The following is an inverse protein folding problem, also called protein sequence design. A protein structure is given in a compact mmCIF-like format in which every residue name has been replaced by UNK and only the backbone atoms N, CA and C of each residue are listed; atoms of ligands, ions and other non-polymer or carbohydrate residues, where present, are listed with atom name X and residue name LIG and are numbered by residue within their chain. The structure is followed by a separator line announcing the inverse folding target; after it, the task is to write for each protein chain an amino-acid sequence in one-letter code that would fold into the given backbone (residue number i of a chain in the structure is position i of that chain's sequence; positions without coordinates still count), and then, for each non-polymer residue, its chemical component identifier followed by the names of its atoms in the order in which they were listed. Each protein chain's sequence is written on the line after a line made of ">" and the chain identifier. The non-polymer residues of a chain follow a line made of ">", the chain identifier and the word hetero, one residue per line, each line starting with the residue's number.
data_IF_032667299592
#
_entry.id   IF_032667299592
#
_cell.length_a   1.000
_cell.length_b   1.000
_cell.length_c   1.000
_cell.angle_alpha   90.00
_cell.angle_beta   90.00
_cell.angle_gamma   90.00
#
_symmetry.space_group_name_H-M   'P 1'
#
loop_
_entity.id
_entity.type
_entity.pdbx_description
1 polymer ?
#
# COMPACT_ATOMS: atom_id res chain seq x y z
N UNK A 1 37.79 53.28 38.86
CA UNK A 1 36.93 53.03 37.85
C UNK A 1 36.69 51.61 37.89
N UNK A 2 35.74 50.99 37.74
CA UNK A 2 34.89 50.10 37.49
C UNK A 2 33.80 49.82 37.78
N UNK A 3 33.15 49.50 36.39
CA UNK A 3 31.74 49.59 35.80
C UNK A 3 30.97 48.04 36.30
N UNK A 4 30.01 48.24 37.48
CA UNK A 4 29.13 47.46 38.13
C UNK A 4 27.93 47.32 36.68
N UNK A 5 27.73 46.37 35.65
CA UNK A 5 26.64 46.22 34.72
C UNK A 5 25.35 45.32 35.53
N UNK A 6 24.65 46.27 35.88
CA UNK A 6 23.54 45.72 36.13
C UNK A 6 22.72 45.14 34.60
N UNK A 7 22.37 44.14 34.24
CA UNK A 7 21.69 43.20 33.42
C UNK A 7 19.81 43.53 34.73
N UNK A 8 19.49 44.64 33.93
CA UNK A 8 17.44 45.03 34.16
C UNK A 8 16.73 44.01 33.39
N UNK A 9 16.47 42.72 33.94
CA UNK A 9 15.68 41.77 33.16
C UNK A 9 14.17 42.66 33.49
N UNK A 10 13.45 43.02 31.81
CA UNK A 10 13.01 43.27 31.16
C UNK A 10 11.83 42.60 31.84
N UNK A 11 10.84 42.51 32.89
CA UNK A 11 9.57 41.80 33.29
C UNK A 11 8.46 41.95 31.82
N UNK A 12 8.27 40.99 31.03
CA UNK A 12 7.35 41.26 30.40
C UNK A 12 6.02 40.45 31.18
N UNK A 13 5.14 41.62 31.35
CA UNK A 13 4.21 41.13 31.89
C UNK A 13 2.61 40.96 30.41
N UNK A 14 2.50 39.23 30.90
CA UNK A 14 1.49 38.83 29.58
C UNK A 14 -0.30 39.00 30.50
N UNK A 15 -0.93 40.16 29.92
CA UNK A 15 -1.99 40.17 30.21
C UNK A 15 -2.46 39.67 29.06
N UNK A 16 -2.79 38.21 29.45
CA UNK A 16 -4.18 37.90 28.40
C UNK A 16 -5.62 38.04 29.43
N UNK A 17 -6.24 38.61 28.22
CA UNK A 17 -7.60 38.69 28.22
C UNK A 17 -8.19 37.90 27.31
N UNK A 18 -8.95 36.80 27.94
CA UNK A 18 -9.32 36.00 27.21
C UNK A 18 -11.19 36.53 26.84
N UNK A 19 -11.04 36.83 25.84
CA UNK A 19 -12.78 37.19 25.20
C UNK A 19 -13.30 36.01 24.46
N UNK A 20 -14.31 35.24 25.24
CA UNK A 20 -15.52 34.41 24.79
C UNK A 20 -16.07 34.20 24.41
N UNK A 21 -17.14 35.24 22.96
CA UNK A 21 -17.61 35.06 22.72
C UNK A 21 -18.60 34.02 21.90
N UNK A 22 -19.27 33.58 22.68
CA UNK A 22 -20.49 32.71 23.33
C UNK A 22 -21.15 33.11 22.23
N UNK A 23 -21.26 32.50 20.42
CA UNK A 23 -21.97 32.78 19.58
C UNK A 23 -21.80 31.36 18.67
N UNK A 24 -23.18 30.54 19.00
CA UNK A 24 -22.92 29.41 17.92
C UNK A 24 -22.46 29.61 16.34
N UNK A 25 -21.70 29.56 15.56
CA UNK A 25 -20.97 29.41 14.53
C UNK A 25 -19.08 29.91 14.83
N UNK A 26 -18.54 28.96 14.25
CA UNK A 26 -17.02 29.23 14.07
C UNK A 26 -16.08 30.39 14.99
N UNK A 27 -16.15 30.18 16.53
CA UNK A 27 -15.52 30.93 17.22
C UNK A 27 -13.59 31.45 17.23
N UNK A 28 -13.48 32.23 16.31
CA UNK A 28 -12.13 32.11 15.96
C UNK A 28 -11.80 33.10 17.65
N UNK A 29 -10.33 32.46 18.11
CA UNK A 29 -10.27 33.19 19.16
C UNK A 29 -9.22 33.88 18.60
N UNK A 30 -9.33 35.19 19.12
CA UNK A 30 -8.35 35.87 18.93
C UNK A 30 -7.14 36.83 20.04
N UNK A 31 -6.12 36.37 20.12
CA UNK A 31 -5.16 36.48 20.53
C UNK A 31 -4.22 38.23 20.20
N UNK A 32 -4.86 38.84 20.56
CA UNK A 32 -4.28 40.36 20.44
C UNK A 32 -2.79 40.13 21.42
N UNK A 33 -1.62 40.24 20.66
CA UNK A 33 -0.03 41.10 21.58
C UNK A 33 -0.12 42.17 21.24
N UNK A 34 0.11 42.77 22.23
CA UNK A 34 0.52 44.56 22.04
C UNK A 34 1.84 44.65 22.67
N UNK A 35 2.75 45.09 21.74
CA UNK A 35 4.19 45.54 22.68
C UNK A 35 4.40 47.08 22.32
N UNK A 36 5.01 47.74 23.18
CA UNK A 36 4.94 49.08 23.56
C UNK A 36 5.54 49.11 22.02
N UNK A 37 6.48 48.72 21.43
CA UNK A 37 7.27 48.63 20.46
C UNK A 37 6.19 48.67 19.22
N UNK A 38 5.30 49.31 18.33
CA UNK A 38 5.23 49.06 16.90
C UNK A 38 5.27 48.39 16.51
N UNK A 39 4.60 47.27 16.46
CA UNK A 39 3.96 45.99 15.64
C UNK A 39 2.61 45.52 15.71
N UNK A 40 1.71 45.97 15.41
CA UNK A 40 0.37 44.95 15.90
C UNK A 40 0.55 43.93 14.67
N UNK A 41 0.82 42.54 15.50
CA UNK A 41 0.62 41.32 14.84
C UNK A 41 -0.81 40.75 15.17
N UNK A 42 -1.60 40.21 14.13
CA UNK A 42 -2.68 39.43 14.13
C UNK A 42 -1.73 37.79 14.20
N UNK A 43 -2.10 37.58 15.32
CA UNK A 43 -2.02 35.64 15.29
C UNK A 43 -3.51 35.02 15.17
N UNK A 44 -4.13 34.84 13.81
CA UNK A 44 -4.89 33.70 13.33
C UNK A 44 -4.53 32.12 13.70
N UNK A 45 -4.74 32.41 15.19
CA UNK A 45 -4.93 30.90 15.26
C UNK A 45 -6.02 29.85 14.52
N UNK A 46 -6.09 29.23 13.98
CA UNK A 46 -7.11 28.53 12.78
C UNK A 46 -7.34 27.80 14.03
N UNK A 47 -8.96 28.16 14.05
CA UNK A 47 -9.68 27.00 14.55
C UNK A 47 -9.38 25.94 13.98
N UNK A 48 -8.63 24.60 14.75
CA UNK A 48 -7.98 23.44 13.42
C UNK A 48 -9.44 23.11 12.86
N UNK A 49 -9.49 22.33 11.44
CA UNK A 49 -10.58 22.23 11.03
C UNK A 49 -11.22 21.01 12.26
N UNK A 50 -12.96 21.33 11.75
CA UNK A 50 -13.44 20.42 12.30
C UNK A 50 -13.78 19.76 11.50
N UNK A 51 -12.73 18.66 11.82
CA UNK A 51 -12.99 16.87 11.35
C UNK A 51 -14.75 16.66 11.09
N UNK A 52 -15.09 16.03 10.00
CA UNK A 52 -16.25 15.53 10.00
C UNK A 52 -17.22 15.13 11.15
N UNK A 53 -18.08 15.41 11.01
CA UNK A 53 -19.14 14.53 12.32
C UNK A 53 -18.71 13.44 12.48
N UNK A 54 -18.69 12.95 13.94
CA UNK A 54 -17.75 12.07 14.35
C UNK A 54 -18.16 10.24 13.98
N UNK A 55 -17.00 9.89 13.55
CA UNK A 55 -17.66 8.51 12.72
C UNK A 55 -18.37 8.58 11.11
N UNK A 56 -18.08 9.90 10.63
CA UNK A 56 -18.70 9.52 9.55
C UNK A 56 -17.29 10.15 8.73
N UNK A 57 -17.39 9.24 7.19
CA UNK A 57 -16.57 9.79 5.87
C UNK A 57 -17.06 10.91 5.44
N UNK A 58 -16.67 11.25 4.33
CA UNK A 58 -17.13 12.27 3.46
C UNK A 58 -16.49 12.52 2.01
N UNK A 59 -17.51 13.07 0.70
CA UNK A 59 -16.55 13.39 -0.55
C UNK A 59 -15.59 14.35 -0.33
N UNK A 60 -14.36 14.37 -0.59
CA UNK A 60 -13.22 15.69 -0.22
C UNK A 60 -13.45 15.95 -2.17
N UNK A 61 -14.79 16.76 -2.42
CA UNK A 61 -15.09 17.29 -3.49
C UNK A 61 -13.71 18.52 -4.43
N UNK A 62 -12.89 18.57 -3.18
CA UNK A 62 -12.07 19.70 -3.46
C UNK A 62 -10.95 19.27 -3.59
N UNK A 63 -10.52 17.59 -3.37
CA UNK A 63 -8.96 16.81 -3.32
C UNK A 63 -8.03 17.45 -2.29
N UNK A 64 -8.12 17.68 -1.03
CA UNK A 64 -7.30 18.45 -0.51
C UNK A 64 -7.17 17.50 1.20
N UNK A 65 -8.15 16.25 0.92
CA UNK A 65 -8.03 15.85 1.66
C UNK A 65 -8.60 15.61 3.32
N UNK A 66 -8.84 16.95 3.33
CA UNK A 66 -9.52 17.52 4.35
C UNK A 66 -10.80 17.50 4.45
N UNK A 67 -11.92 17.27 5.36
CA UNK A 67 -13.87 17.68 5.67
C UNK A 67 -13.44 19.51 5.79
N UNK A 68 -14.94 19.55 4.73
CA UNK A 68 -14.87 21.48 4.64
C UNK A 68 -16.35 21.36 4.78
N UNK A 69 -16.63 22.20 5.51
CA UNK A 69 -18.26 22.24 5.68
C UNK A 69 -19.05 22.54 4.70
N UNK A 70 -19.79 21.56 4.53
CA UNK A 70 -21.02 21.27 3.25
C UNK A 70 -20.03 20.58 2.36
N UNK A 71 -19.36 19.17 2.56
CA UNK A 71 -19.07 18.42 1.45
C UNK A 71 -20.07 17.65 2.17
N UNK A 72 -20.44 16.94 1.73
CA UNK A 72 -21.29 15.34 1.58
C UNK A 72 -20.60 14.29 2.81
N UNK A 73 -21.51 14.34 3.73
CA UNK A 73 -21.05 12.91 4.15
C UNK A 73 -21.64 12.26 4.49
N UNK A 74 -21.01 10.55 4.88
CA UNK A 74 -21.56 9.38 4.97
C UNK A 74 -21.22 8.49 6.24
N UNK A 75 -22.68 7.70 6.44
CA UNK A 75 -22.13 6.71 7.93
C UNK A 75 -21.32 5.49 7.50
N UNK A 76 -21.34 4.79 8.23
CA UNK A 76 -20.39 3.42 7.85
C UNK A 76 -20.81 2.35 8.03
N UNK A 77 -23.08 3.06 7.46
CA UNK A 77 -23.99 1.66 7.66
C UNK A 77 -24.50 2.07 6.06
N UNK A 78 -23.81 2.97 5.28
CA UNK A 78 -23.79 3.66 4.03
C UNK A 78 -22.97 3.43 3.18
N UNK A 79 -21.48 2.49 3.91
CA UNK A 79 -20.44 2.21 3.47
C UNK A 79 -20.85 0.56 2.88
N UNK A 80 -22.12 0.81 3.28
CA UNK A 80 -21.92 -1.40 3.13
C UNK A 80 -22.05 -1.17 1.77
N UNK A 81 -22.54 -0.72 1.20
CA UNK A 81 -22.92 -1.19 -0.23
C UNK A 81 -22.74 -0.19 -1.28
N UNK A 82 -22.03 1.04 -0.95
CA UNK A 82 -21.92 2.65 -1.39
C UNK A 82 -21.17 2.64 -2.49
N UNK A 83 -22.22 3.32 -3.70
CA UNK A 83 -22.19 3.59 -5.11
C UNK A 83 -21.92 4.74 -5.44
N UNK A 84 -21.33 5.64 -5.27
CA UNK A 84 -21.33 6.94 -5.81
C UNK A 84 -19.49 7.17 -6.94
N UNK A 85 -19.58 6.64 -8.22
CA UNK A 85 -18.41 7.24 -8.88
C UNK A 85 -17.77 8.47 -8.92
N UNK A 86 -18.72 9.26 -8.56
CA UNK A 86 -18.25 10.80 -8.68
C UNK A 86 -17.38 11.24 -7.09
N UNK A 87 -18.11 10.44 -6.25
CA UNK A 87 -17.40 11.17 -5.43
C UNK A 87 -15.78 10.66 -5.03
N UNK A 88 -14.90 11.85 -4.23
CA UNK A 88 -13.91 11.15 -3.39
C UNK A 88 -13.92 10.78 -2.30
N UNK A 89 -13.78 9.60 -1.69
CA UNK A 89 -14.23 9.06 -0.53
C UNK A 89 -12.94 9.19 0.17
N UNK A 90 -13.66 9.88 1.33
CA UNK A 90 -12.12 9.57 2.46
C UNK A 90 -13.15 8.97 3.64
N UNK A 91 -12.39 7.97 3.91
CA UNK A 91 -12.99 7.20 5.58
C UNK A 91 -12.25 7.47 6.65
N UNK A 92 -12.07 8.62 7.28
CA UNK A 92 -11.08 8.61 8.18
C UNK A 92 -10.69 7.82 9.39
N UNK A 93 -9.84 7.21 10.07
CA UNK A 93 -9.54 6.48 11.25
C UNK A 93 -10.85 6.54 12.17
N UNK A 94 -11.65 7.68 11.96
CA UNK A 94 -12.49 8.08 13.67
C UNK A 94 -13.83 7.07 13.11
N UNK A 95 -13.89 6.37 11.44
CA UNK A 95 -14.80 5.64 11.28
C UNK A 95 -14.35 3.88 11.36
N UNK A 96 -14.55 3.79 13.24
CA UNK A 96 -13.70 2.44 13.31
C UNK A 96 -13.68 1.09 13.06
N UNK A 97 -15.06 0.82 12.07
CA UNK A 97 -14.95 -0.50 11.16
C UNK A 97 -16.12 0.28 10.28
N UNK A 98 -16.18 -1.06 9.00
CA UNK A 98 -17.01 -1.28 8.51
C UNK A 98 -16.70 -2.97 8.31
N UNK A 99 -18.35 -3.38 8.95
CA UNK A 99 -17.92 -4.73 9.47
C UNK A 99 -19.50 -5.67 9.10
N UNK A 100 -19.20 -6.58 8.42
CA UNK A 100 -20.19 -7.50 7.80
C UNK A 100 -19.99 -9.09 8.43
N UNK A 101 -21.53 -9.70 8.66
CA UNK A 101 -21.54 -10.54 9.03
C UNK A 101 -21.83 -11.49 7.80
N UNK A 102 -22.97 -11.33 6.78
CA UNK A 102 -23.76 -12.13 5.92
C UNK A 102 -23.25 -11.69 4.97
N UNK A 103 -22.75 -10.45 4.50
CA UNK A 103 -23.32 -9.84 3.30
C UNK A 103 -21.84 -9.14 2.48
N UNK A 104 -21.53 -8.71 1.75
CA UNK A 104 -20.32 -8.24 1.39
C UNK A 104 -20.15 -7.25 1.77
N UNK A 105 -19.06 -6.18 1.37
CA UNK A 105 -19.13 -4.82 1.58
C UNK A 105 -18.54 -4.40 0.22
N UNK A 106 -19.17 -3.73 -0.34
CA UNK A 106 -18.44 -3.22 -1.70
C UNK A 106 -19.03 -1.90 -1.94
N UNK A 107 -17.52 -0.98 -2.09
CA UNK A 107 -17.26 0.54 -1.79
C UNK A 107 -16.80 0.52 -3.51
N UNK A 108 -17.49 1.22 -3.96
CA UNK A 108 -17.51 2.27 -5.57
C UNK A 108 -17.48 3.39 -5.03
N UNK A 109 -16.47 4.00 -5.84
CA UNK A 109 -16.02 5.45 -5.81
C UNK A 109 -15.45 6.21 -6.56
N UNK A 110 -15.34 7.50 -6.78
CA UNK A 110 -14.77 8.06 -7.94
C UNK A 110 -13.10 7.79 -7.60
N UNK A 111 -12.59 8.26 -6.23
CA UNK A 111 -10.90 7.71 -6.09
C UNK A 111 -11.70 6.90 -4.34
N UNK A 112 -10.83 6.45 -3.05
CA UNK A 112 -11.03 6.01 -2.01
C UNK A 112 -9.71 6.18 -1.17
N UNK A 113 -10.05 7.08 0.08
CA UNK A 113 -8.71 7.13 0.98
C UNK A 113 -9.36 6.38 2.00
N UNK A 114 -8.98 5.19 2.59
CA UNK A 114 -8.97 4.64 3.75
C UNK A 114 -8.18 4.86 4.80
N UNK A 115 -8.83 4.76 5.85
CA UNK A 115 -8.10 4.49 7.56
C UNK A 115 -8.04 3.83 7.92
N UNK A 116 -9.01 3.15 8.19
CA UNK A 116 -10.00 2.19 9.25
C UNK A 116 -9.55 0.36 8.89
N UNK A 117 -10.68 0.04 9.12
CA UNK A 117 -10.98 -1.59 8.98
C UNK A 117 -11.68 -2.07 8.31
N UNK A 118 -11.80 -2.84 7.19
CA UNK A 118 -13.42 -2.85 6.92
C UNK A 118 -13.14 -4.56 6.86
N UNK A 119 -14.13 -5.43 7.33
CA UNK A 119 -14.55 -6.68 7.24
C UNK A 119 -15.54 -7.73 6.45
N UNK A 120 -15.48 -8.75 6.13
CA UNK A 120 -16.86 -9.36 5.86
C UNK A 120 -16.86 -10.81 5.88
N UNK A 121 -17.57 -11.47 7.03
CA UNK A 121 -17.11 -12.78 7.42
C UNK A 121 -17.84 -13.91 6.32
N UNK A 122 -19.01 -13.68 5.50
CA UNK A 122 -19.31 -14.61 4.87
C UNK A 122 -19.51 -13.78 3.14
N UNK A 123 -19.18 -13.03 3.28
CA UNK A 123 -19.22 -12.24 1.93
C UNK A 123 -18.05 -11.56 1.63
N UNK A 124 -17.51 -10.64 0.51
CA UNK A 124 -16.40 -10.27 0.08
C UNK A 124 -16.01 -9.01 0.58
N UNK A 125 -15.19 -8.85 0.45
CA UNK A 125 -14.46 -7.27 0.81
C UNK A 125 -14.44 -6.49 -0.57
N UNK A 126 -14.90 -5.55 -1.00
CA UNK A 126 -14.38 -4.81 -2.46
C UNK A 126 -14.56 -3.81 -2.25
N UNK A 127 -13.04 -2.91 -2.71
CA UNK A 127 -13.02 -1.73 -3.11
C UNK A 127 -12.95 -1.07 -4.43
N UNK A 128 -13.21 -0.07 -5.40
CA UNK A 128 -13.33 -0.08 -6.67
C UNK A 128 -13.02 1.56 -6.67
N UNK A 129 -12.03 2.15 -7.22
CA UNK A 129 -11.50 3.55 -7.24
C UNK A 129 -11.80 3.84 -9.28
N UNK A 130 -13.00 4.06 -9.59
CA UNK A 130 -13.08 4.22 -11.17
C UNK A 130 -12.28 5.16 -12.06
N UNK A 131 -12.06 6.02 -11.26
CA UNK A 131 -11.31 7.08 -12.29
C UNK A 131 -9.72 7.62 -11.32
N UNK A 132 -10.03 7.16 -9.71
CA UNK A 132 -8.68 7.61 -8.92
C UNK A 132 -8.15 6.41 -8.44
N UNK A 133 -7.37 6.70 -7.42
CA UNK A 133 -6.51 5.85 -6.57
C UNK A 133 -7.58 5.38 -5.41
N UNK A 134 -7.05 4.05 -4.67
CA UNK A 134 -7.09 3.61 -3.93
C UNK A 134 -5.64 3.61 -3.22
N UNK A 135 -6.25 4.17 -1.68
CA UNK A 135 -4.99 4.44 -0.79
C UNK A 135 -5.96 3.81 0.76
N UNK A 136 -5.19 2.61 1.39
CA UNK A 136 -5.22 2.47 2.59
C UNK A 136 -3.87 2.22 3.42
N UNK A 137 -3.05 2.82 3.70
CA UNK A 137 -2.16 3.29 4.55
C UNK A 137 -2.73 2.70 5.68
N UNK A 138 -1.78 1.17 6.50
CA UNK A 138 -2.23 1.18 7.43
C UNK A 138 -3.38 0.25 7.77
N UNK A 139 -4.51 0.37 7.08
CA UNK A 139 -5.47 -0.20 6.71
C UNK A 139 -5.38 -1.53 6.87
N UNK A 140 -6.80 -2.03 7.28
CA UNK A 140 -7.02 -3.81 6.95
C UNK A 140 -8.22 -3.76 6.45
N UNK A 141 -8.28 -5.14 5.11
CA UNK A 141 -9.26 -5.50 4.60
C UNK A 141 -9.45 -7.35 5.13
N UNK A 142 -10.05 -7.58 5.42
CA UNK A 142 -10.84 -9.11 6.10
C UNK A 142 -11.87 -9.63 5.15
N UNK A 143 -11.47 -10.83 4.82
CA UNK A 143 -12.58 -11.68 4.10
C UNK A 143 -12.95 -13.24 5.28
N UNK A 144 -12.87 -13.18 5.82
CA UNK A 144 -13.14 -14.66 6.37
C UNK A 144 -13.66 -15.91 5.38
N UNK A 145 -14.53 -15.69 4.48
CA UNK A 145 -15.16 -16.59 3.41
C UNK A 145 -15.14 -16.17 2.29
N UNK A 146 -15.31 -14.77 1.66
CA UNK A 146 -15.13 -13.90 0.50
C UNK A 146 -13.96 -13.95 0.55
N UNK A 147 -13.76 -13.30 -1.05
CA UNK A 147 -12.58 -12.29 -1.47
C UNK A 147 -12.52 -11.33 -0.54
N UNK A 148 -10.91 -11.05 -1.07
CA UNK A 148 -10.90 -9.59 -0.98
C UNK A 148 -10.40 -9.08 -2.92
N UNK A 149 -11.18 -7.93 -3.26
CA UNK A 149 -11.17 -7.48 -4.17
C UNK A 149 -10.31 -5.72 -4.17
N UNK A 150 -9.53 -5.52 -4.41
CA UNK A 150 -9.10 -4.24 -4.70
C UNK A 150 -9.15 -3.22 -6.52
N UNK A 151 -9.73 -2.59 -7.24
CA UNK A 151 -9.43 -2.45 -7.90
C UNK A 151 -9.54 -1.03 -8.52
N UNK A 152 -8.54 -0.50 -9.00
CA UNK A 152 -8.31 1.23 -9.71
C UNK A 152 -7.42 1.15 -11.28
N UNK A 153 -8.62 0.71 -11.96
CA UNK A 153 -8.45 0.30 -13.38
C UNK A 153 -7.76 1.50 -13.81
N UNK A 154 -8.27 2.85 -13.79
CA UNK A 154 -7.85 4.22 -14.12
C UNK A 154 -6.64 4.96 -13.27
N UNK A 155 -6.01 4.49 -11.75
CA UNK A 155 -5.52 4.73 -11.16
C UNK A 155 -4.57 3.65 -10.52
N UNK A 156 -4.10 4.06 -8.87
CA UNK A 156 -3.49 3.29 -8.80
C UNK A 156 -3.69 2.57 -7.06
N UNK A 157 -3.19 2.11 -6.52
CA UNK A 157 -3.19 0.75 -5.09
C UNK A 157 -1.77 1.44 -4.44
N UNK A 158 -2.48 2.26 -3.55
CA UNK A 158 -1.24 2.22 -2.21
C UNK A 158 -1.74 1.56 -0.87
N UNK A 159 -1.56 0.09 -0.57
CA UNK A 159 -1.61 -0.11 0.62
C UNK A 159 -0.19 -0.21 1.42
N UNK A 160 0.57 0.46 2.04
CA UNK A 160 1.77 0.16 2.93
C UNK A 160 1.29 0.30 4.54
N UNK A 161 2.12 -0.80 4.69
CA UNK A 161 2.15 -1.37 6.15
C UNK A 161 0.80 -1.52 6.58
N UNK A 162 0.28 -2.19 5.93
CA UNK A 162 -1.59 -2.96 6.45
C UNK A 162 -1.47 -4.27 6.27
N UNK A 163 -2.82 -4.69 6.43
CA UNK A 163 -3.14 -6.11 6.13
C UNK A 163 -4.37 -6.18 5.38
N UNK A 164 -4.12 -7.29 4.54
CA UNK A 164 -4.89 -7.95 3.63
C UNK A 164 -5.11 -9.19 3.54
N UNK A 165 -6.30 -9.54 4.35
CA UNK A 165 -6.58 -11.36 4.80
C UNK A 165 -7.83 -11.64 3.84
N UNK A 166 -7.77 -12.89 2.94
CA UNK A 166 -8.80 -13.67 2.69
C UNK A 166 -8.58 -14.95 3.12
N UNK A 167 -9.56 -15.69 4.14
CA UNK A 167 -8.92 -17.15 4.82
C UNK A 167 -9.74 -17.98 3.94
N UNK A 168 -10.61 -18.41 2.83
CA UNK A 168 -11.34 -19.27 2.11
C UNK A 168 -11.14 -18.79 0.40
N UNK A 169 -11.15 -17.73 0.27
CA UNK A 169 -11.17 -17.36 -0.86
C UNK A 169 -9.54 -16.64 -1.69
N UNK A 170 -9.84 -15.65 -2.77
CA UNK A 170 -9.11 -15.07 -2.98
C UNK A 170 -8.20 -13.60 -2.65
N UNK A 171 -7.36 -13.33 -2.72
CA UNK A 171 -7.35 -11.44 -2.52
C UNK A 171 -6.55 -11.29 -3.62
N UNK A 172 -7.21 -10.08 -4.52
CA UNK A 172 -6.99 -9.63 -6.32
C UNK A 172 -6.76 -8.10 -5.85
N UNK A 173 -5.52 -8.07 -5.96
CA UNK A 173 -5.37 -6.39 -6.34
C UNK A 173 -4.97 -6.35 -7.74
N UNK A 174 -5.49 -5.07 -8.42
CA UNK A 174 -5.88 -4.72 -9.86
C UNK A 174 -5.73 -3.23 -10.28
N UNK A 175 -4.22 -2.73 -10.69
CA UNK A 175 -4.31 -1.42 -10.94
C UNK A 175 -4.01 -0.58 -12.75
N UNK A 176 -4.57 0.46 -13.29
CA UNK A 176 -4.11 0.77 -14.51
C UNK A 176 -2.96 1.24 -14.46
N UNK A 177 -2.44 1.98 -13.31
CA UNK A 177 -1.15 2.37 -12.70
C UNK A 177 -0.52 1.56 -11.63
N UNK A 178 0.18 2.34 -10.60
CA UNK A 178 1.23 1.68 -9.91
C UNK A 178 0.59 0.89 -8.42
N UNK A 179 0.99 -0.09 -8.19
CA UNK A 179 0.26 -0.73 -6.95
C UNK A 179 1.57 -0.64 -6.31
N UNK A 180 2.03 -0.51 -4.89
CA UNK A 180 2.67 -0.31 -3.88
C UNK A 180 1.97 -0.55 -2.50
N UNK A 181 2.32 -2.00 -2.19
CA UNK A 181 2.16 -2.54 -1.08
C UNK A 181 3.72 -2.80 -0.33
N UNK A 182 4.05 -2.17 0.08
CA UNK A 182 5.67 -2.04 0.53
C UNK A 182 5.08 -2.53 2.20
N UNK A 183 5.89 -2.75 2.80
CA UNK A 183 5.38 -3.64 4.46
C UNK A 183 4.54 -4.31 4.96
N UNK A 184 3.17 -4.34 3.92
CA UNK A 184 2.33 -5.09 3.88
C UNK A 184 1.93 -6.42 4.43
N UNK A 185 1.26 -6.72 5.04
CA UNK A 185 0.75 -8.37 5.06
C UNK A 185 -0.13 -8.72 4.08
N UNK A 186 -0.10 -9.99 3.54
CA UNK A 186 -1.01 -10.50 2.32
C UNK A 186 -1.25 -11.86 2.94
N UNK A 187 -2.32 -12.41 3.36
CA UNK A 187 -2.58 -14.05 3.34
C UNK A 187 -4.38 -14.38 2.39
N UNK A 188 -3.74 -15.20 1.58
CA UNK A 188 -4.93 -15.99 1.14
C UNK A 188 -4.83 -17.27 1.15
N UNK A 189 -5.46 -17.86 2.78
CA UNK A 189 -5.33 -19.07 3.30
C UNK A 189 -5.70 -20.71 2.63
N UNK A 190 -6.79 -20.11 2.03
CA UNK A 190 -6.99 -21.09 0.34
C UNK A 190 -7.39 -20.67 -0.83
N UNK A 191 -7.46 -19.52 -0.88
CA UNK A 191 -7.27 -18.69 -2.80
C UNK A 191 -5.98 -18.53 -2.81
N UNK A 192 -6.06 -18.00 -3.89
CA UNK A 192 -4.64 -17.00 -4.82
C UNK A 192 -4.50 -15.56 -3.77
N UNK A 193 -3.09 -15.01 -3.81
CA UNK A 193 -2.32 -13.84 -4.17
C UNK A 193 -2.38 -13.30 -5.71
N UNK A 194 -3.49 -11.87 -6.14
CA UNK A 194 -3.10 -11.46 -7.37
C UNK A 194 -2.42 -10.46 -7.47
N UNK A 195 -1.88 -9.73 -7.84
CA UNK A 195 -1.34 -8.22 -7.27
C UNK A 195 -0.90 -8.08 -9.22
N UNK A 196 -1.71 -7.17 -9.74
CA UNK A 196 -1.11 -7.22 -11.22
C UNK A 196 -1.35 -5.42 -11.38
N UNK A 197 -0.49 -5.15 -12.25
CA UNK A 197 -0.54 -3.34 -12.80
C UNK A 197 0.08 -3.51 -14.17
N UNK A 198 -0.53 -2.49 -14.47
CA UNK A 198 0.05 -2.45 -16.12
C UNK A 198 1.53 -1.28 -16.06
N UNK A 199 1.65 -0.85 -14.99
CA UNK A 199 2.85 -0.03 -14.15
C UNK A 199 3.80 -0.45 -13.63
N UNK A 200 3.96 0.14 -12.41
CA UNK A 200 5.37 -0.39 -11.47
C UNK A 200 4.45 -1.06 -10.72
N UNK A 201 4.57 -2.45 -10.03
CA UNK A 201 4.27 -3.02 -8.98
C UNK A 201 6.07 -3.05 -7.49
N UNK A 202 5.45 -2.59 -6.24
CA UNK A 202 6.30 -2.22 -5.22
C UNK A 202 5.83 -3.34 -4.31
N UNK A 203 6.50 -3.96 -3.90
CA UNK A 203 5.86 -5.25 -2.04
C UNK A 203 7.07 -5.47 -1.47
N UNK A 204 8.24 -4.25 -1.75
CA UNK A 204 9.38 -4.49 -1.05
C UNK A 204 9.11 -4.88 0.60
N UNK A 205 9.93 -5.60 1.02
CA UNK A 205 9.53 -5.59 2.93
C UNK A 205 8.03 -6.18 3.20
N UNK A 206 6.94 -6.88 2.23
CA UNK A 206 6.38 -7.38 2.60
C UNK A 206 5.80 -9.11 2.79
N UNK A 207 4.59 -9.25 3.20
CA UNK A 207 4.91 -10.63 3.35
C UNK A 207 3.59 -11.38 2.42
N UNK A 208 3.62 -11.91 2.06
CA UNK A 208 2.45 -12.40 1.04
C UNK A 208 2.42 -13.83 0.87
N UNK A 209 1.39 -14.39 1.57
CA UNK A 209 0.95 -15.84 1.61
C UNK A 209 0.18 -16.69 0.83
N UNK A 210 0.10 -17.49 -0.07
CA UNK A 210 -1.07 -18.38 -0.33
C UNK A 210 -0.50 -20.06 -0.12
N UNK A 211 -1.36 -20.14 0.87
CA UNK A 211 -1.19 -21.84 1.90
C UNK A 211 -1.30 -22.96 0.75
N UNK A 212 -2.32 -22.76 0.25
CA UNK A 212 -3.49 -23.64 -0.73
C UNK A 212 -3.25 -23.40 -1.99
N UNK A 213 -2.56 -22.13 -2.79
CA UNK A 213 -2.75 -22.16 -4.21
C UNK A 213 -1.59 -21.25 -4.02
N UNK A 214 -1.59 -20.18 -5.11
CA UNK A 214 -0.58 -19.73 -5.59
C UNK A 214 -0.07 -18.00 -5.25
N UNK A 215 1.03 -17.49 -5.46
CA UNK A 215 1.45 -16.02 -5.41
C UNK A 215 1.67 -15.37 -6.74
N UNK A 216 0.83 -14.41 -7.19
CA UNK A 216 1.36 -14.00 -8.77
C UNK A 216 1.42 -12.48 -8.65
N UNK A 217 2.45 -11.84 -8.71
CA UNK A 217 3.19 -10.30 -8.94
C UNK A 217 2.82 -10.40 -10.20
N UNK A 218 2.46 -9.36 -11.01
CA UNK A 218 2.43 -9.10 -12.70
C UNK A 218 2.34 -7.67 -12.69
N UNK A 219 3.86 -6.97 -13.30
CA UNK A 219 3.48 -5.59 -13.73
C UNK A 219 4.65 -5.01 -15.00
N UNK A 220 4.96 -4.13 -15.29
CA UNK A 220 6.02 -3.50 -16.20
C UNK A 220 7.18 -3.77 -16.24
N UNK A 221 7.21 -3.26 -13.63
CA UNK A 221 8.48 -3.74 -13.56
C UNK A 221 7.74 -4.03 -12.20
N UNK A 222 9.12 -4.96 -11.58
CA UNK A 222 8.48 -5.31 -10.15
C UNK A 222 9.65 -5.57 -9.25
N UNK A 223 9.35 -5.11 -7.93
CA UNK A 223 10.15 -4.75 -6.92
C UNK A 223 9.39 -5.66 -5.82
N UNK A 224 10.13 -6.68 -4.96
CA UNK A 224 9.77 -7.56 -3.66
C UNK A 224 11.11 -7.40 -3.25
N UNK A 225 11.90 -6.10 -2.86
CA UNK A 225 13.11 -6.67 -2.11
C UNK A 225 13.05 -6.65 -0.58
N UNK A 226 13.70 -7.62 -0.27
CA UNK A 226 13.59 -8.00 1.07
C UNK A 226 12.10 -8.98 1.67
N UNK A 227 11.41 -9.76 0.53
CA UNK A 227 10.27 -9.14 0.42
C UNK A 227 10.00 -10.98 0.65
N UNK A 228 9.18 -11.82 1.40
CA UNK A 228 9.05 -13.06 1.89
C UNK A 228 7.57 -13.49 1.03
N UNK A 229 7.40 -14.06 0.24
CA UNK A 229 6.89 -14.83 -0.59
C UNK A 229 6.40 -15.92 -0.79
N UNK A 230 5.39 -16.86 -0.29
CA UNK A 230 5.12 -17.82 0.35
C UNK A 230 4.13 -18.63 -0.37
N UNK A 231 4.12 -19.60 -1.08
CA UNK A 231 2.95 -21.07 -1.70
C UNK A 231 3.48 -22.11 -1.01
N UNK A 232 2.29 -22.55 -0.38
CA UNK A 232 2.41 -24.17 -0.05
C UNK A 232 2.02 -25.70 -1.04
N UNK A 233 0.97 -25.05 -1.82
CA UNK A 233 0.66 -25.84 -2.35
C UNK A 233 0.88 -26.02 -3.90
N UNK A 234 1.48 -24.54 -4.77
CA UNK A 234 1.17 -24.19 -6.04
C UNK A 234 2.65 -23.49 -5.61
N UNK A 235 2.35 -22.48 -7.02
CA UNK A 235 4.06 -21.77 -7.49
C UNK A 235 3.68 -20.51 -6.96
N UNK A 236 5.12 -19.64 -6.85
CA UNK A 236 5.24 -17.98 -6.80
C UNK A 236 5.83 -17.81 -7.95
N UNK A 237 5.13 -16.57 -8.42
CA UNK A 237 5.42 -16.00 -9.88
C UNK A 237 5.64 -14.96 -9.88
N UNK A 238 6.43 -14.23 -10.09
CA UNK A 238 6.78 -13.07 -10.52
C UNK A 238 7.17 -12.18 -11.58
N UNK A 239 5.91 -11.91 -12.75
CA UNK A 239 6.38 -10.97 -14.15
C UNK A 239 6.44 -9.59 -14.26
N UNK A 240 7.95 -9.22 -14.45
CA UNK A 240 7.72 -7.67 -15.20
C UNK A 240 7.85 -7.45 -16.73
N UNK A 241 6.75 -8.46 -17.22
CA UNK A 241 6.65 -8.59 -18.63
C UNK A 241 5.36 -7.66 -18.78
N UNK A 242 4.49 -7.08 -18.48
CA UNK A 242 3.71 -6.14 -19.22
C UNK A 242 4.36 -5.02 -19.99
N UNK A 243 3.11 -4.19 -20.58
CA UNK A 243 3.56 -3.33 -21.60
C UNK A 243 4.35 -2.70 -21.97
N UNK A 244 5.06 -3.63 -22.27
CA UNK A 244 6.73 -3.46 -23.19
C UNK A 244 8.08 -3.82 -21.42
N UNK A 245 7.23 -4.82 -21.11
CA UNK A 245 7.77 -5.20 -19.67
C UNK A 245 9.81 -4.84 -19.38
N UNK A 246 10.45 -4.17 -17.75
CA UNK A 246 11.38 -4.10 -17.42
C UNK A 246 12.44 -4.92 -16.87
N UNK A 247 12.46 -4.31 -15.76
CA UNK A 247 13.49 -4.95 -14.58
C UNK A 247 12.48 -5.77 -13.72
N UNK A 248 13.19 -6.68 -13.11
CA UNK A 248 12.64 -7.54 -11.70
C UNK A 248 13.16 -7.48 -10.72
N UNK A 249 13.16 -7.12 -9.20
CA UNK A 249 14.23 -7.14 -8.66
C UNK A 249 13.20 -7.60 -7.47
N UNK A 250 14.34 -8.64 -6.99
CA UNK A 250 13.92 -9.60 -5.76
C UNK A 250 15.31 -9.68 -4.96
N UNK A 251 16.16 -8.85 -4.82
CA UNK A 251 17.31 -8.78 -3.59
C UNK A 251 17.13 -8.63 -2.44
N UNK A 252 17.58 -9.71 -1.74
CA UNK A 252 17.50 -10.14 -0.85
C UNK A 252 15.86 -10.48 -0.01
N UNK A 253 15.43 -11.38 -1.15
CA UNK A 253 13.66 -12.19 -0.86
C UNK A 253 13.95 -13.24 -0.45
N UNK A 254 13.03 -13.63 -0.02
CA UNK A 254 12.61 -14.95 0.17
C UNK A 254 11.46 -15.84 -0.67
N UNK A 255 11.38 -16.46 -1.65
CA UNK A 255 11.10 -16.73 -2.56
C UNK A 255 10.84 -18.33 -2.35
N UNK A 256 9.20 -18.92 -1.78
CA UNK A 256 9.17 -20.35 -1.30
C UNK A 256 8.22 -21.03 -2.21
N UNK A 257 7.93 -22.34 -2.80
CA UNK A 257 7.37 -22.98 -3.26
C UNK A 257 7.16 -24.99 -3.13
N UNK A 258 6.09 -25.22 -1.64
CA UNK A 258 6.35 -26.32 -1.25
C UNK A 258 6.55 -27.85 -2.91
N UNK A 259 5.35 -27.20 -3.19
CA UNK A 259 4.59 -27.94 -3.90
C UNK A 259 5.15 -27.82 -6.29
N UNK A 260 5.72 -26.65 -6.33
CA UNK A 260 5.52 -26.06 -7.50
C UNK A 260 6.64 -25.30 -7.74
N UNK A 261 6.91 -24.83 -8.93
CA UNK A 261 7.85 -23.64 -9.38
C UNK A 261 7.95 -22.28 -8.43
N UNK A 262 8.89 -22.15 -8.58
CA UNK A 262 9.23 -20.55 -8.47
C UNK A 262 9.46 -19.76 -10.01
N UNK A 263 8.99 -18.81 -10.14
CA UNK A 263 9.28 -18.47 -11.53
C UNK A 263 9.54 -16.98 -11.62
N UNK A 264 10.18 -16.59 -12.15
CA UNK A 264 10.86 -15.27 -12.36
C UNK A 264 10.99 -14.95 -13.75
N UNK A 265 10.02 -13.76 -14.10
CA UNK A 265 10.58 -13.27 -15.58
C UNK A 265 10.12 -11.62 -15.66
N UNK A 266 11.38 -11.39 -16.88
CA UNK A 266 11.49 -10.15 -17.02
C UNK A 266 11.47 -9.50 -18.53
N UNK A 267 11.31 -8.77 -19.06
CA UNK A 267 12.14 -8.29 -20.26
C UNK A 267 12.95 -7.51 -20.75
N UNK A 268 14.25 -7.47 -19.51
CA UNK A 268 15.24 -6.97 -18.96
C UNK A 268 15.95 -7.87 -17.83
N UNK A 269 16.50 -6.81 -16.84
CA UNK A 269 17.55 -7.52 -16.13
C UNK A 269 16.69 -8.59 -15.14
N UNK A 270 17.10 -9.20 -14.39
CA UNK A 270 16.11 -10.23 -12.81
C UNK A 270 17.60 -9.86 -12.05
N UNK A 271 17.24 -9.12 -10.91
CA UNK A 271 17.94 -8.72 -9.85
C UNK A 271 17.78 -9.71 -8.65
N UNK A 272 18.73 -10.72 -8.27
CA UNK A 272 18.25 -11.70 -7.22
C UNK A 272 19.42 -11.72 -6.21
N UNK A 273 20.29 -10.59 -5.89
CA UNK A 273 21.16 -11.09 -5.35
C UNK A 273 20.51 -11.55 -3.90
N UNK A 274 21.71 -11.53 -3.10
CA UNK A 274 20.93 -12.15 -1.76
C UNK A 274 19.84 -13.13 -1.76
N UNK A 275 19.39 -12.95 -2.61
CA UNK A 275 18.08 -14.18 -2.13
C UNK A 275 17.75 -15.38 -1.78
N UNK A 276 16.89 -15.89 -1.50
CA UNK A 276 16.56 -17.27 -1.18
C UNK A 276 15.48 -17.72 -1.76
N UNK A 277 15.35 -18.66 -2.49
CA UNK A 277 14.59 -19.49 -3.77
C UNK A 277 14.62 -20.95 -3.15
N UNK A 278 13.38 -21.60 -3.10
CA UNK A 278 13.43 -22.81 -2.57
C UNK A 278 11.72 -23.23 -3.68
N UNK A 279 12.35 -24.51 -3.75
CA UNK A 279 11.25 -25.36 -4.54
C UNK A 279 11.46 -26.84 -4.22
N UNK A 280 10.91 -27.80 -3.72
CA UNK A 280 10.81 -28.80 -3.17
C UNK A 280 10.66 -30.03 -3.96
N UNK A 281 9.45 -29.62 -4.61
CA UNK A 281 8.92 -30.67 -5.88
C UNK A 281 8.95 -29.79 -7.32
N UNK A 282 9.39 -28.63 -7.48
CA UNK A 282 9.36 -27.93 -9.00
C UNK A 282 10.57 -27.58 -9.11
N UNK A 283 10.89 -26.47 -10.21
CA UNK A 283 12.21 -25.88 -10.41
C UNK A 283 11.90 -24.63 -9.72
N UNK A 284 13.20 -23.76 -9.82
CA UNK A 284 13.53 -22.64 -9.95
C UNK A 284 14.07 -22.21 -11.43
N UNK A 285 12.99 -21.09 -11.93
CA UNK A 285 13.16 -20.72 -13.59
C UNK A 285 13.24 -19.21 -13.43
N UNK A 286 14.01 -18.53 -14.84
CA UNK A 286 14.30 -17.37 -14.83
C UNK A 286 14.30 -17.10 -16.35
N UNK A 287 13.61 -16.61 -16.80
CA UNK A 287 13.06 -16.06 -18.62
C UNK A 287 13.23 -14.15 -18.47
N UNK A 288 14.14 -14.13 -18.81
CA UNK A 288 15.09 -12.45 -19.23
C UNK A 288 14.46 -12.03 -20.51
N UNK A 289 13.67 -12.78 -21.01
CA UNK A 289 12.81 -12.32 -22.71
C UNK A 289 14.09 -12.13 -23.55
N UNK A 290 15.24 -11.60 -23.53
CA UNK A 290 16.06 -10.73 -24.11
C UNK A 290 17.80 -11.85 -23.82
N UNK A 291 18.33 -11.88 -24.66
CA UNK A 291 20.02 -12.55 -24.52
C UNK A 291 21.04 -11.40 -23.99
N UNK A 292 20.76 -9.78 -23.91
CA UNK A 292 21.11 -9.02 -24.10
C UNK A 292 21.11 -8.30 -22.07
N UNK A 293 19.78 -8.66 -21.88
CA UNK A 293 19.67 -8.76 -20.36
C UNK A 293 20.92 -9.69 -19.44
N UNK A 294 21.09 -9.19 -17.82
CA UNK A 294 21.72 -9.28 -17.11
C UNK A 294 20.63 -10.21 -15.75
N UNK A 295 21.16 -11.50 -15.68
CA UNK A 295 20.79 -12.14 -14.06
C UNK A 295 21.99 -12.31 -12.66
N UNK A 296 21.20 -11.38 -12.01
CA UNK A 296 22.52 -10.72 -10.79
C UNK A 296 21.79 -11.96 -9.62
N UNK A 297 23.01 -12.88 -9.36
CA UNK A 297 22.65 -13.84 -8.43
C UNK A 297 24.11 -13.83 -7.48
N UNK A 298 24.51 -12.98 -6.80
CA UNK A 298 25.75 -12.31 -5.93
C UNK A 298 24.96 -12.86 -4.35
N UNK A 299 25.32 -14.20 -3.75
CA UNK A 299 25.29 -14.56 -2.75
C UNK A 299 23.23 -14.92 -2.77
N UNK A 300 23.10 -15.25 -3.82
CA UNK A 300 21.69 -16.06 -3.92
C UNK A 300 21.45 -17.66 -3.97
N UNK A 301 20.86 -18.08 -3.00
CA UNK A 301 20.70 -19.64 -2.57
C UNK A 301 19.76 -19.98 -3.63
N UNK A 302 19.67 -21.00 -3.97
CA UNK A 302 18.87 -21.69 -4.84
C UNK A 302 18.72 -22.97 -4.36
N UNK A 303 17.72 -23.59 -3.52
CA UNK A 303 17.18 -25.47 -3.22
C UNK A 303 16.21 -25.54 -3.90
N UNK A 304 16.22 -26.71 -4.86
CA UNK A 304 15.78 -27.49 -5.51
C UNK A 304 15.70 -29.02 -6.17
N UNK A 305 15.65 -29.18 -7.18
CA UNK A 305 16.38 -30.88 -7.43
C UNK A 305 17.36 -30.71 -8.13
N UNK A 306 18.49 -29.10 -8.55
CA UNK A 306 20.00 -29.64 -8.85
C UNK A 306 20.18 -27.92 -8.67
N UNK A 307 19.80 -27.53 -7.66
CA UNK A 307 20.08 -26.50 -6.88
C UNK A 307 21.25 -25.64 -7.70
N UNK A 308 20.03 -25.47 -8.84
CA UNK A 308 20.32 -23.96 -9.72
C UNK A 308 19.18 -23.19 -10.62
N UNK A 309 19.28 -22.11 -10.78
CA UNK A 309 18.48 -21.23 -11.47
C UNK A 309 18.22 -21.70 -13.02
N UNK A 310 17.40 -22.22 -13.57
CA UNK A 310 17.35 -22.36 -14.83
C UNK A 310 16.96 -21.36 -15.56
N UNK A 311 17.58 -20.62 -16.53
CA UNK A 311 17.32 -19.71 -16.99
C UNK A 311 17.44 -19.45 -18.79
N UNK A 312 16.77 -18.49 -19.30
CA UNK A 312 16.31 -18.45 -20.88
C UNK A 312 16.17 -16.85 -20.82
N UNK A 313 16.63 -16.22 -22.68
CA UNK A 313 16.77 -16.99 -23.49
C UNK A 313 18.53 -17.17 -23.07
N UNK A 314 19.03 -18.28 -24.16
CA UNK A 314 20.94 -18.48 -24.02
C UNK A 314 21.50 -17.14 -24.55
N UNK A 315 22.36 -16.93 -23.92
CA UNK A 315 23.35 -15.80 -24.37
C UNK A 315 22.81 -14.75 -22.93
N UNK A 316 21.71 -14.72 -22.11
CA UNK A 316 21.89 -13.98 -21.06
C UNK A 316 23.42 -13.43 -20.47
N UNK A 317 23.49 -12.97 -19.90
CA UNK A 317 24.56 -12.50 -19.13
C UNK A 317 24.48 -12.61 -17.43
N UNK A 318 24.80 -14.02 -16.73
CA UNK A 318 25.12 -14.44 -15.10
C UNK A 318 25.91 -13.34 -14.43
N UNK A 319 25.67 -12.89 -13.21
CA UNK A 319 26.66 -12.83 -12.50
C UNK A 319 26.69 -13.03 -10.86
N UNK A 320 27.51 -13.53 -10.32
CA UNK A 320 28.78 -13.56 -10.87
C UNK A 320 28.67 -14.89 -11.71
N UNK A 321 29.84 -14.92 -12.89
CA UNK A 321 29.45 -16.23 -13.90
C UNK A 321 29.39 -17.01 -13.09
N UNK A 322 29.73 -17.88 -11.94
CA UNK A 322 29.91 -19.19 -11.38
C UNK A 322 28.51 -19.40 -10.09
N UNK A 323 27.76 -18.21 -10.35
CA UNK A 323 26.06 -18.13 -9.54
C UNK A 323 25.81 -19.50 -9.64
N UNK A 324 24.78 -19.74 -8.30
CA UNK A 324 23.82 -20.69 -8.98
C UNK A 324 22.76 -20.96 -10.35
N UNK A 325 23.38 -21.08 -11.64
CA UNK A 325 22.39 -20.70 -12.62
C UNK A 325 23.04 -22.10 -13.80
N UNK A 326 22.00 -22.25 -14.34
CA UNK A 326 22.10 -23.32 -15.49
C UNK A 326 21.02 -22.88 -17.00
N UNK A 327 21.68 -22.92 -17.75
CA UNK A 327 20.76 -22.15 -19.06
C UNK A 327 19.70 -23.42 -19.13
N UNK A 328 18.35 -22.83 -19.73
CA UNK A 328 17.45 -23.67 -19.99
C UNK A 328 17.60 -24.34 -21.80
#
# INVERSE_FOLDING_TARGET
>A
MDKRTRTGGLAVLLVVWLVATAGAGAGVTYGLLSDDGTASGTVQIAAGSSGPPSGQSFDDANGNGQYDPGETTYSAAELVDFDDPAANLVVPESVDSIDQQNSDVRVRAGAITYGGSVSAQNGDVSLTAVDGDVTLDGGTLDSQNGAVDVDAPNGGISLTGGTVESQNSDVTLSAGDAVNVSGTDIDAQNGNVQITTDARLVADGSTIEAQNSHVTLAGRTVSARNADLFSRNNYVGLSATRNGGGSLDVTGASLASQNNDVTLESNGDILANESTMESTNGAVTADLGTATATLYLDGANVDDGDDAIAYGPTGVHVVPSGGPATPS
#
